data_IF_580213289398
#
_entry.id   IF_580213289398
#
_cell.length_a   1.000
_cell.length_b   1.000
_cell.length_c   1.000
_cell.angle_alpha   90.00
_cell.angle_beta   90.00
_cell.angle_gamma   90.00
#
_symmetry.space_group_name_H-M   'P 1'
#
loop_
_entity.id
_entity.type
_entity.pdbx_description
1 polymer ?
#
# COMPACT_ATOMS: atom_id res chain seq x y z
N UNK A 1 10.47 -7.25 16.86
CA UNK A 1 9.04 -6.72 17.87
C UNK A 1 7.63 -6.57 16.81
N UNK A 2 6.66 -6.63 18.16
CA UNK A 2 4.86 -6.92 17.33
C UNK A 2 4.40 -6.27 17.99
N UNK A 3 3.44 -5.92 17.42
CA UNK A 3 2.36 -5.04 17.68
C UNK A 3 0.87 -5.75 17.83
N UNK A 4 0.34 -5.52 18.72
CA UNK A 4 -1.20 -5.78 18.58
C UNK A 4 -1.40 -4.41 17.39
N UNK A 5 -2.99 -4.72 16.74
CA UNK A 5 -3.69 -3.64 16.59
C UNK A 5 -3.83 -1.93 16.93
N UNK A 6 -4.05 -2.40 18.62
CA UNK A 6 -4.57 -1.22 18.96
C UNK A 6 -3.24 -0.63 19.35
N UNK A 7 -2.31 -1.57 19.75
CA UNK A 7 -0.81 -0.39 20.25
C UNK A 7 -0.53 0.07 18.65
N UNK A 8 -1.10 -0.13 17.34
CA UNK A 8 -0.46 0.70 15.96
C UNK A 8 -1.26 1.69 15.85
N UNK A 9 -2.73 1.82 16.62
CA UNK A 9 -3.26 2.68 16.25
C UNK A 9 -3.25 4.03 17.69
N UNK A 10 -2.53 3.43 18.73
CA UNK A 10 -1.60 4.34 20.18
C UNK A 10 -0.59 4.95 19.11
N UNK A 11 0.67 4.30 18.70
CA UNK A 11 1.55 5.10 17.97
C UNK A 11 1.09 5.65 17.04
N UNK A 12 0.43 6.09 16.25
CA UNK A 12 -0.41 6.90 15.23
C UNK A 12 -1.06 7.67 15.55
N UNK A 13 -2.13 8.00 16.47
CA UNK A 13 -2.44 8.69 17.55
C UNK A 13 -1.20 9.70 18.39
N UNK A 14 -0.17 8.95 18.91
CA UNK A 14 0.57 9.97 19.82
C UNK A 14 1.72 10.23 18.24
N UNK A 15 2.16 10.16 17.39
CA UNK A 15 2.49 10.93 16.00
C UNK A 15 1.75 11.65 15.48
N UNK A 16 0.74 11.51 15.10
CA UNK A 16 -0.38 12.69 14.91
C UNK A 16 -0.23 14.22 15.69
N UNK A 17 -0.39 13.70 17.45
CA UNK A 17 -0.22 14.64 18.51
C UNK A 17 0.97 14.94 18.46
N UNK A 18 2.00 14.66 18.51
CA UNK A 18 3.21 15.12 18.19
C UNK A 18 3.35 16.05 17.14
N UNK A 19 2.68 15.04 16.02
CA UNK A 19 2.90 16.76 14.51
C UNK A 19 2.44 18.05 15.06
N UNK A 20 0.87 17.72 15.49
CA UNK A 20 -0.12 18.78 15.89
C UNK A 20 1.09 19.81 16.38
N UNK A 21 1.54 18.76 17.88
CA UNK A 21 2.10 19.76 18.78
C UNK A 21 3.53 20.48 18.19
N UNK A 22 4.12 20.30 17.50
CA UNK A 22 5.11 20.79 16.89
C UNK A 22 4.79 21.65 15.60
N UNK A 23 3.96 21.37 15.07
CA UNK A 23 3.33 22.42 13.92
C UNK A 23 2.61 23.98 15.25
N UNK A 24 2.24 23.41 16.06
CA UNK A 24 1.77 24.87 17.10
C UNK A 24 3.07 25.52 18.02
N UNK A 25 4.05 24.83 18.16
CA UNK A 25 5.19 24.78 18.91
C UNK A 25 6.29 24.16 18.11
N UNK A 26 7.00 25.07 17.48
CA UNK A 26 8.52 24.09 16.74
C UNK A 26 9.71 24.10 17.79
N UNK A 27 9.37 24.17 19.09
CA UNK A 27 10.34 24.08 20.10
C UNK A 27 9.99 22.95 20.89
N UNK A 28 8.29 22.22 21.13
CA UNK A 28 7.82 21.73 21.71
C UNK A 28 8.70 20.30 21.82
N UNK A 29 8.62 19.49 22.58
CA UNK A 29 9.32 17.98 22.96
C UNK A 29 8.35 17.12 21.36
N UNK A 30 9.06 16.47 20.59
CA UNK A 30 8.42 15.50 19.52
C UNK A 30 7.56 14.66 20.16
N UNK A 31 8.42 14.15 21.38
CA UNK A 31 7.11 12.83 22.52
C UNK A 31 7.27 13.40 23.89
N UNK A 32 6.39 13.44 24.79
CA UNK A 32 5.92 13.88 26.46
C UNK A 32 6.38 12.67 26.55
N UNK A 33 6.97 12.55 28.26
CA UNK A 33 7.71 11.45 29.04
C UNK A 33 6.37 10.48 28.62
N UNK A 34 4.97 10.75 29.09
CA UNK A 34 4.07 9.58 28.81
C UNK A 34 3.82 8.92 28.06
N UNK A 35 4.30 9.18 26.15
CA UNK A 35 4.33 8.65 25.33
C UNK A 35 5.14 7.98 25.08
N UNK A 36 6.65 8.10 25.48
CA UNK A 36 7.45 7.34 25.34
C UNK A 36 7.30 6.43 26.48
N UNK A 37 7.40 6.51 27.87
CA UNK A 37 7.07 5.45 28.88
C UNK A 37 5.55 4.40 28.60
N UNK A 38 4.81 5.00 27.84
CA UNK A 38 3.73 3.81 27.06
C UNK A 38 4.41 2.89 26.09
N UNK A 39 4.91 3.16 24.92
CA UNK A 39 5.90 3.32 24.04
C UNK A 39 7.03 1.67 24.56
N UNK A 40 7.73 2.28 25.55
CA UNK A 40 9.04 1.28 26.07
C UNK A 40 7.82 0.01 26.54
N UNK A 41 6.47 0.11 27.32
CA UNK A 41 5.59 -0.85 27.73
C UNK A 41 5.14 -1.81 26.62
N UNK A 42 5.27 -1.09 25.52
CA UNK A 42 4.74 -1.76 24.51
C UNK A 42 5.78 -2.12 23.05
N UNK A 43 6.99 -2.31 23.52
CA UNK A 43 8.33 -2.54 22.96
C UNK A 43 8.86 -4.35 23.37
N UNK A 44 7.65 -4.71 24.65
CA UNK A 44 8.15 -5.83 25.32
C UNK A 44 6.66 -7.09 24.67
N UNK A 45 5.83 -6.73 23.65
CA UNK A 45 4.72 -7.63 23.22
C UNK A 45 5.08 -9.05 23.09
N UNK A 46 4.78 -10.05 24.08
CA UNK A 46 4.71 -11.03 23.82
C UNK A 46 4.39 -11.73 22.22
N UNK A 47 4.92 -12.75 22.24
CA UNK A 47 4.83 -13.69 20.99
C UNK A 47 3.47 -14.12 20.88
N UNK A 48 2.70 -14.94 19.42
CA UNK A 48 1.37 -15.76 19.74
C UNK A 48 1.80 -16.95 18.95
N UNK A 49 1.35 -18.31 18.98
CA UNK A 49 1.54 -19.06 18.38
C UNK A 49 0.54 -19.42 17.58
N UNK A 50 -0.86 -19.06 18.08
CA UNK A 50 -1.92 -19.76 17.34
C UNK A 50 -2.06 -18.64 15.77
N UNK A 51 -3.11 -19.37 15.59
CA UNK A 51 -3.58 -18.67 13.46
C UNK A 51 -3.77 -17.21 13.51
N UNK A 52 -3.18 -16.86 12.29
CA UNK A 52 -3.09 -15.43 12.08
C UNK A 52 -4.12 -15.37 11.41
N UNK A 53 -5.28 -14.30 11.88
CA UNK A 53 -6.51 -13.71 10.45
C UNK A 53 -5.55 -12.80 9.87
N UNK A 54 -6.03 -13.00 8.41
CA UNK A 54 -5.08 -11.93 7.54
C UNK A 54 -6.16 -10.62 7.75
N UNK A 55 -5.52 -9.53 7.32
CA UNK A 55 -5.80 -8.45 7.63
C UNK A 55 -6.63 -8.27 6.26
N UNK A 56 -8.01 -7.11 5.96
CA UNK A 56 -9.00 -6.57 5.18
C UNK A 56 -7.91 -5.42 4.58
N UNK A 57 -7.73 -5.49 3.66
CA UNK A 57 -7.10 -4.24 3.07
C UNK A 57 -7.97 -3.30 2.04
N UNK A 58 -8.52 -3.81 1.30
CA UNK A 58 -9.48 -3.57 0.24
C UNK A 58 -10.65 -4.31 -0.31
N UNK A 59 -12.10 -4.45 -0.61
CA UNK A 59 -12.74 -4.82 -1.14
C UNK A 59 -13.68 -4.12 -2.17
N UNK A 60 -12.91 -4.08 -3.37
CA UNK A 60 -13.81 -3.67 -4.80
C UNK A 60 -14.74 -4.28 -5.09
N UNK A 61 -15.69 -3.64 -5.56
CA UNK A 61 -16.87 -3.73 -6.41
C UNK A 61 -17.01 -3.49 -7.51
N UNK A 62 -17.05 -4.34 -8.51
CA UNK A 62 -17.35 -3.62 -9.85
C UNK A 62 -17.98 -2.77 -10.64
N UNK A 63 -19.20 -2.61 -9.36
CA UNK A 63 -20.05 -0.87 -9.95
C UNK A 63 -18.85 -0.07 -9.62
N UNK A 64 -18.43 -0.23 -8.28
CA UNK A 64 -17.82 1.06 -7.94
C UNK A 64 -16.35 1.44 -8.28
N UNK A 65 -15.49 0.29 -9.01
CA UNK A 65 -14.38 0.31 -9.73
C UNK A 65 -14.36 -0.63 -10.87
N UNK A 66 -14.05 -0.13 -12.15
CA UNK A 66 -13.15 -1.31 -13.45
C UNK A 66 -12.29 -1.83 -13.06
N UNK A 67 -12.24 -3.30 -13.07
CA UNK A 67 -10.84 -4.28 -12.98
C UNK A 67 -11.50 -5.40 -13.57
N UNK A 68 -9.86 -6.04 -14.20
CA UNK A 68 -9.96 -7.29 -14.74
C UNK A 68 -10.49 -8.70 -13.67
N UNK A 69 -11.88 -9.46 -14.26
CA UNK A 69 -12.81 -10.32 -12.95
C UNK A 69 -12.86 -11.25 -14.24
N UNK A 70 -13.06 -12.39 -13.32
CA UNK A 70 -13.96 -13.58 -14.13
C UNK A 70 -15.62 -13.44 -13.99
N UNK A 71 -16.26 -13.39 -14.81
CA UNK A 71 -17.44 -13.50 -15.72
C UNK A 71 -18.33 -14.29 -14.61
N UNK A 72 -18.62 -14.43 -13.62
CA UNK A 72 -19.38 -14.90 -12.40
C UNK A 72 -19.04 -14.39 -11.25
N UNK A 73 -18.00 -13.14 -10.72
CA UNK A 73 -17.75 -12.46 -9.70
C UNK A 73 -17.58 -10.85 -10.16
N UNK A 74 -18.54 -9.94 -9.24
CA UNK A 74 -18.28 -8.74 -9.25
C UNK A 74 -17.89 -8.08 -8.13
N UNK A 75 -17.26 -8.92 -7.18
CA UNK A 75 -16.48 -8.45 -5.90
C UNK A 75 -15.03 -9.20 -6.03
N UNK A 76 -14.04 -7.82 -5.34
CA UNK A 76 -12.48 -8.82 -5.11
C UNK A 76 -12.28 -8.42 -3.60
N UNK A 77 -12.32 -9.48 -2.85
CA UNK A 77 -11.44 -8.99 -1.20
C UNK A 77 -10.43 -9.59 -1.37
N UNK A 78 -9.42 -8.07 -1.32
CA UNK A 78 -7.92 -8.30 -0.76
C UNK A 78 -7.42 -8.51 0.43
N UNK A 79 -7.07 -9.12 0.85
CA UNK A 79 -6.71 -9.94 2.24
C UNK A 79 -4.82 -9.95 2.14
N UNK A 80 -4.50 -9.71 3.24
CA UNK A 80 -2.82 -10.13 3.54
C UNK A 80 -2.07 -10.42 4.88
N UNK A 81 -1.25 -11.42 5.06
CA UNK A 81 -0.22 -11.90 6.43
C UNK A 81 0.19 -10.29 7.10
N UNK A 82 -0.11 -10.26 8.11
CA UNK A 82 0.32 -8.82 8.79
C UNK A 82 2.20 -9.15 9.26
N UNK A 83 2.93 -10.04 8.33
CA UNK A 83 4.44 -10.26 8.54
C UNK A 83 4.53 -10.71 7.09
N UNK A 84 6.04 -10.21 7.41
CA UNK A 84 7.30 -10.46 6.26
C UNK A 84 7.23 -11.79 5.71
N UNK A 85 7.51 -12.00 4.40
CA UNK A 85 7.62 -12.95 3.60
C UNK A 85 8.57 -12.80 2.90
N UNK A 86 9.44 -13.67 2.10
CA UNK A 86 10.66 -14.01 1.41
C UNK A 86 11.00 -12.57 0.97
N UNK A 87 10.21 -11.62 0.32
CA UNK A 87 10.99 -10.47 0.19
C UNK A 87 10.83 -9.56 0.69
N UNK A 88 10.50 -9.49 2.22
CA UNK A 88 9.65 -8.53 3.17
C UNK A 88 8.80 -7.58 3.09
N UNK A 89 7.56 -8.07 1.88
CA UNK A 89 6.24 -8.13 1.27
C UNK A 89 5.13 -8.99 2.14
N UNK A 90 3.91 -8.38 2.43
CA UNK A 90 3.34 -9.23 2.94
C UNK A 90 2.75 -10.29 1.50
N UNK A 91 2.30 -11.31 2.28
CA UNK A 91 1.65 -12.60 1.43
C UNK A 91 0.52 -12.10 1.58
N UNK A 92 -0.11 -11.84 -0.22
CA UNK A 92 -1.51 -11.24 -0.38
C UNK A 92 -2.51 -12.76 -0.64
N UNK A 93 -3.45 -12.31 -0.31
CA UNK A 93 -4.61 -12.98 -0.86
C UNK A 93 -5.85 -13.00 -1.60
N UNK A 94 -6.15 -12.94 -2.49
CA UNK A 94 -7.31 -12.85 -3.43
C UNK A 94 -8.31 -13.48 -3.65
N UNK A 95 -9.38 -12.93 -3.04
CA UNK A 95 -11.10 -13.98 -3.04
C UNK A 95 -11.59 -13.09 -4.26
N UNK A 96 -12.08 -14.27 -5.73
CA UNK A 96 -13.55 -13.55 -5.93
C UNK A 96 -14.67 -14.22 -5.82
N UNK A 97 -15.55 -13.53 -5.93
CA UNK A 97 -16.92 -13.56 -5.04
C UNK A 97 -17.95 -12.91 -6.03
N UNK A 98 -19.51 -13.56 -6.10
CA UNK A 98 -20.37 -12.82 -6.37
C UNK A 98 -20.89 -11.70 -4.72
N UNK A 99 -21.34 -10.69 -5.19
CA UNK A 99 -21.84 -10.26 -3.70
C UNK A 99 -23.41 -10.61 -4.00
N UNK A 100 -23.92 -10.76 -4.46
CA UNK A 100 -25.09 -11.17 -4.65
C UNK A 100 -25.32 -12.79 -3.90
N UNK A 101 -24.13 -13.49 -3.44
CA UNK A 101 -24.19 -14.69 -2.61
C UNK A 101 -23.30 -14.62 -1.19
N UNK A 102 -23.17 -13.31 -1.10
CA UNK A 102 -22.71 -12.94 0.17
C UNK A 102 -23.72 -12.50 0.71
N UNK A 103 -24.07 -13.48 1.89
CA UNK A 103 -25.02 -13.11 3.12
C UNK A 103 -24.74 -13.42 4.56
N UNK A 104 -24.27 -13.61 5.10
CA UNK A 104 -23.17 -13.91 6.48
C UNK A 104 -22.21 -12.67 6.03
N UNK A 105 -22.40 -11.15 6.64
CA UNK A 105 -21.59 -9.94 6.94
C UNK A 105 -20.74 -10.19 8.11
N UNK A 106 -19.83 -9.82 8.63
CA UNK A 106 -19.23 -9.74 9.85
C UNK A 106 -19.44 -8.34 10.49
N UNK A 107 -19.97 -7.33 11.28
CA UNK A 107 -20.03 -6.24 11.92
C UNK A 107 -18.84 -5.95 11.95
N UNK A 108 -17.92 -6.42 12.38
CA UNK A 108 -16.21 -6.07 12.05
C UNK A 108 -15.45 -7.38 12.07
N UNK A 109 -14.09 -7.01 11.42
CA UNK A 109 -13.26 -8.13 10.39
C UNK A 109 -12.52 -8.80 11.95
N UNK A 110 -12.04 -9.78 11.46
CA UNK A 110 -11.39 -10.41 12.69
C UNK A 110 -10.03 -9.81 12.70
N UNK A 111 -9.27 -9.17 13.80
CA UNK A 111 -8.22 -8.27 13.80
C UNK A 111 -7.04 -9.60 14.82
N UNK A 112 -6.02 -9.49 14.15
CA UNK A 112 -4.82 -10.25 14.39
C UNK A 112 -4.45 -10.08 16.12
N UNK A 113 -3.83 -10.51 16.21
CA UNK A 113 -3.38 -10.62 18.13
C UNK A 113 -2.13 -9.51 17.75
N UNK A 114 -1.06 -10.06 16.86
CA UNK A 114 0.03 -9.33 16.99
C UNK A 114 0.23 -9.22 15.28
N UNK A 115 0.39 -8.16 14.50
CA UNK A 115 1.22 -7.36 13.64
C UNK A 115 2.95 -7.37 13.82
N UNK A 116 3.76 -7.69 12.62
CA UNK A 116 4.94 -7.36 12.39
C UNK A 116 5.15 -5.55 12.35
N UNK A 117 4.56 -5.46 12.01
CA UNK A 117 4.86 -3.96 11.25
C UNK A 117 3.59 -3.18 10.98
N UNK A 118 3.54 -2.19 11.71
CA UNK A 118 2.41 -1.05 11.20
C UNK A 118 2.40 -0.73 10.65
N UNK A 119 3.34 -0.98 9.63
CA UNK A 119 2.37 -0.42 8.19
C UNK A 119 1.81 -1.75 7.40
N UNK A 120 1.33 -2.72 7.98
CA UNK A 120 0.60 -4.11 7.38
C UNK A 120 -0.63 -3.61 7.82
N UNK A 121 -1.04 -2.97 9.39
CA UNK A 121 -2.42 -2.60 9.44
C UNK A 121 -2.84 -1.20 8.68
N UNK A 122 -3.40 -1.53 8.04
CA UNK A 122 -4.29 -0.52 6.96
C UNK A 122 -5.22 0.25 8.03
N UNK A 123 -5.57 1.68 7.38
CA UNK A 123 -5.95 2.83 7.87
C UNK A 123 -7.28 3.00 7.29
N UNK A 124 -8.35 2.92 8.20
CA UNK A 124 -9.72 3.03 7.22
C UNK A 124 -9.71 4.72 6.43
N UNK A 125 -9.29 4.65 5.15
CA UNK A 125 -9.59 5.68 4.34
C UNK A 125 -10.73 5.82 3.51
N UNK A 126 -10.93 6.99 2.71
CA UNK A 126 -11.93 7.44 1.47
C UNK A 126 -11.02 6.67 0.41
N UNK A 127 -11.60 5.87 -0.29
CA UNK A 127 -11.24 5.65 -1.84
C UNK A 127 -11.68 6.33 -3.22
N UNK A 128 -10.79 6.90 -3.64
CA UNK A 128 -11.11 7.63 -4.89
C UNK A 128 -10.45 7.13 -6.12
N UNK A 129 -10.69 6.00 -6.81
CA UNK A 129 -10.58 5.50 -7.94
C UNK A 129 -9.93 6.61 -9.13
N UNK A 130 -9.20 6.54 -9.81
CA UNK A 130 -8.62 7.23 -11.16
C UNK A 130 -8.20 6.03 -12.41
N UNK A 131 -8.85 6.65 -13.39
CA UNK A 131 -8.85 5.25 -14.20
C UNK A 131 -7.44 7.16 -15.06
N UNK A 132 -6.07 5.77 -15.03
CA UNK A 132 -4.90 6.20 -16.03
C UNK A 132 -4.57 5.30 -16.82
N UNK A 133 -4.08 5.66 -18.20
CA UNK A 133 -3.30 5.11 -18.82
C UNK A 133 -1.82 4.92 -18.63
N UNK A 134 -1.65 3.51 -18.96
CA UNK A 134 -0.28 3.01 -18.82
C UNK A 134 0.21 2.54 -20.31
N UNK A 135 1.52 2.72 -20.22
CA UNK A 135 2.47 2.46 -21.58
C UNK A 135 3.33 0.75 -21.18
N UNK A 136 3.09 0.05 -21.97
CA UNK A 136 3.78 -1.15 -22.07
C UNK A 136 5.22 -1.22 -21.20
N UNK A 137 5.45 -2.27 -20.86
CA UNK A 137 6.99 -2.22 -20.57
C UNK A 137 8.10 -1.77 -21.59
N UNK A 138 9.24 -1.17 -21.17
CA UNK A 138 9.85 -0.89 -22.44
C UNK A 138 10.70 -1.84 -23.02
N UNK A 139 11.27 -2.84 -21.79
CA UNK A 139 11.79 -4.50 -22.55
C UNK A 139 10.49 -4.96 -23.47
N UNK A 140 9.16 -4.44 -23.70
CA UNK A 140 8.46 -4.89 -24.54
C UNK A 140 8.14 -4.33 -25.51
N UNK A 141 8.64 -3.36 -25.79
CA UNK A 141 8.57 -2.31 -27.15
C UNK A 141 10.01 -3.15 -27.87
N UNK A 142 9.33 -2.75 -29.26
CA UNK A 142 10.52 -2.91 -30.67
C UNK A 142 11.23 -1.84 -29.91
N UNK A 143 12.93 -2.54 -30.61
CA UNK A 143 14.29 -1.66 -30.98
C UNK A 143 14.52 -0.21 -30.70
N UNK A 144 13.40 -0.20 -32.08
CA UNK A 144 13.33 1.32 -32.67
C UNK A 144 12.81 1.89 -31.53
N UNK A 145 11.86 1.83 -30.87
CA UNK A 145 11.31 2.39 -29.83
C UNK A 145 12.49 2.06 -28.52
N UNK A 146 12.69 1.02 -28.26
CA UNK A 146 13.64 1.15 -26.98
C UNK A 146 15.12 1.93 -27.21
N UNK A 147 15.69 2.37 -28.22
CA UNK A 147 16.57 3.05 -29.15
C UNK A 147 16.21 4.86 -28.49
N UNK A 148 15.03 4.74 -29.03
CA UNK A 148 14.39 6.22 -28.96
C UNK A 148 13.89 6.94 -27.90
N UNK A 149 13.75 5.64 -26.65
CA UNK A 149 13.62 5.95 -24.98
C UNK A 149 14.98 6.35 -24.31
N UNK A 150 15.86 5.32 -24.80
CA UNK A 150 17.74 5.33 -24.16
C UNK A 150 18.22 6.77 -24.56
N UNK A 151 17.52 7.70 -25.80
CA UNK A 151 18.40 8.73 -26.05
C UNK A 151 17.27 10.25 -25.14
N UNK A 152 18.55 10.45 -24.31
CA UNK A 152 18.70 11.46 -23.43
C UNK A 152 17.87 12.69 -23.93
N UNK A 153 18.34 13.09 -25.32
CA UNK A 153 17.89 14.42 -25.86
C UNK A 153 16.73 14.62 -25.91
N UNK A 154 15.93 13.46 -26.27
CA UNK A 154 14.36 13.40 -26.04
C UNK A 154 13.69 13.70 -24.54
N UNK A 155 14.57 14.04 -23.92
CA UNK A 155 13.31 13.65 -22.20
C UNK A 155 14.12 15.47 -22.50
N UNK A 156 14.58 16.25 -22.84
CA UNK A 156 15.22 17.78 -21.96
C UNK A 156 14.59 18.40 -22.10
N UNK A 157 13.19 18.38 -22.38
CA UNK A 157 12.09 19.13 -22.14
C UNK A 157 11.07 19.06 -21.09
N UNK A 158 11.31 17.69 -20.16
CA UNK A 158 10.51 17.47 -19.04
C UNK A 158 11.77 18.03 -18.11
N UNK A 159 10.56 18.77 -16.91
CA UNK A 159 10.97 19.07 -15.37
C UNK A 159 11.43 18.08 -14.83
N UNK A 160 12.41 18.47 -14.50
CA UNK A 160 13.63 17.23 -13.76
C UNK A 160 12.69 16.91 -12.49
N UNK A 161 11.77 18.21 -11.73
CA UNK A 161 10.94 17.71 -10.64
C UNK A 161 9.81 16.75 -10.90
N UNK A 162 9.90 16.48 -12.42
CA UNK A 162 8.66 15.50 -12.55
C UNK A 162 9.24 13.99 -12.33
N UNK A 163 10.40 13.85 -11.86
CA UNK A 163 10.61 12.58 -12.11
C UNK A 163 10.78 11.96 -10.65
N UNK A 164 10.73 10.66 -10.60
CA UNK A 164 10.76 9.82 -9.82
C UNK A 164 12.55 10.19 -8.94
N UNK A 165 12.59 10.25 -8.08
CA UNK A 165 13.89 9.91 -7.21
C UNK A 165 15.06 9.03 -7.96
N UNK A 166 14.30 8.13 -8.70
CA UNK A 166 15.32 6.63 -8.48
C UNK A 166 15.15 6.34 -10.00
N UNK A 167 15.04 7.56 -10.85
CA UNK A 167 15.49 7.43 -12.29
C UNK A 167 17.08 7.69 -12.99
N UNK A 168 17.99 7.18 -12.42
CA UNK A 168 19.52 7.23 -13.02
C UNK A 168 19.55 7.44 -14.52
N UNK A 169 18.81 6.67 -15.43
CA UNK A 169 19.02 6.25 -16.90
C UNK A 169 17.53 6.92 -17.53
N UNK A 170 17.72 7.00 -18.81
CA UNK A 170 16.64 7.58 -19.71
C UNK A 170 15.17 6.41 -19.45
N UNK A 171 15.54 5.53 -19.58
CA UNK A 171 15.00 4.50 -19.92
C UNK A 171 13.78 3.76 -18.24
N UNK A 172 14.49 4.28 -17.33
CA UNK A 172 13.81 4.48 -16.36
C UNK A 172 12.65 5.15 -15.98
N UNK A 173 12.95 6.28 -16.84
CA UNK A 173 12.03 7.42 -16.77
C UNK A 173 10.59 6.80 -17.09
N UNK A 174 10.49 6.06 -18.58
CA UNK A 174 9.55 5.43 -18.95
C UNK A 174 8.88 4.76 -17.88
N UNK A 175 10.03 3.42 -17.45
CA UNK A 175 9.53 2.49 -16.85
C UNK A 175 8.52 3.33 -15.38
N UNK A 176 9.29 3.83 -14.41
CA UNK A 176 9.01 4.42 -13.30
C UNK A 176 7.90 5.58 -13.31
N UNK A 177 7.64 6.07 -14.45
CA UNK A 177 6.05 7.42 -14.51
C UNK A 177 5.33 6.99 -15.54
N UNK A 178 5.74 5.99 -16.38
CA UNK A 178 4.97 5.57 -17.90
C UNK A 178 4.35 4.45 -17.81
N UNK A 179 5.36 3.72 -17.85
CA UNK A 179 4.59 1.80 -17.16
C UNK A 179 4.30 1.86 -16.36
N UNK A 180 4.60 2.04 -15.08
CA UNK A 180 4.30 2.28 -13.86
C UNK A 180 3.52 2.26 -13.00
N UNK A 181 2.59 3.21 -13.16
CA UNK A 181 1.66 3.88 -12.23
C UNK A 181 2.02 4.01 -10.80
N UNK A 182 2.61 4.71 -10.03
CA UNK A 182 2.45 4.60 -8.39
C UNK A 182 1.41 4.18 -8.02
N UNK A 183 1.52 3.43 -6.85
CA UNK A 183 0.28 3.29 -5.98
C UNK A 183 -0.35 1.93 -6.60
N UNK A 184 -1.48 1.54 -6.45
CA UNK A 184 -2.64 0.36 -6.38
C UNK A 184 -2.97 0.47 -7.14
N UNK A 185 -2.62 -0.92 -8.17
CA UNK A 185 -3.62 -0.89 -9.64
C UNK A 185 -4.53 -1.89 -9.50
N UNK A 186 -5.76 -2.30 -10.45
CA UNK A 186 -6.74 -3.35 -10.40
C UNK A 186 -6.21 -4.09 -11.45
N UNK A 187 -5.67 -3.64 -12.85
CA UNK A 187 -5.41 -4.18 -14.16
C UNK A 187 -4.02 -3.30 -14.13
N UNK A 188 -3.49 -4.06 -15.49
CA UNK A 188 -1.87 -3.70 -15.74
C UNK A 188 -0.66 -4.53 -15.58
N UNK A 189 0.03 -4.84 -16.71
CA UNK A 189 0.86 -5.94 -16.65
C UNK A 189 -0.04 -7.26 -17.57
N UNK A 190 0.10 -6.62 -19.00
CA UNK A 190 -0.14 -7.96 -19.77
C UNK A 190 0.89 -8.56 -19.88
N UNK A 191 0.97 -9.92 -20.00
CA UNK A 191 2.44 -10.71 -20.36
C UNK A 191 2.90 -10.50 -21.64
#
# INVERSE_FOLDING_TARGET
MVHSPDDVRLLRHDRAAAAERRRLDPEAPQWTSEERATWERLADRPWFDGPIPLLPVAQLYARDVSFPRPPDADLLQVLWCPFDHEMAHPRTALFWRSSATVTEVLDAPPEPPIVQRDCYLPEPCLFSPEQVTEYPNPSELDRELQDQLDDMSRWETIDPARYNTYADDPGELCLNNLSTAPGWQTGGWTR
#
